data_IF_644351320720
#
_entry.id   IF_644351320720
#
_cell.length_a   1.000
_cell.length_b   1.000
_cell.length_c   1.000
_cell.angle_alpha   90.00
_cell.angle_beta   90.00
_cell.angle_gamma   90.00
#
_symmetry.space_group_name_H-M   'P 1'
#
loop_
_entity.id
_entity.type
_entity.pdbx_description
1 polymer ?
#
# COMPACT_ATOMS: atom_id res chain seq x y z
N UNK A 1 -31.84 16.28 -3.27
CA UNK A 1 -30.63 16.39 -2.25
C UNK A 1 -29.23 16.94 -2.49
N UNK A 2 -29.24 17.19 -1.37
CA UNK A 2 -27.79 18.32 -0.99
C UNK A 2 -26.29 17.45 -0.98
N UNK A 3 -26.08 18.17 -1.75
CA UNK A 3 -24.44 17.38 -2.08
C UNK A 3 -23.56 17.87 -0.97
N UNK A 4 -24.02 17.05 -0.05
CA UNK A 4 -22.77 17.29 1.17
C UNK A 4 -21.13 16.86 0.58
N UNK A 5 -21.06 18.18 0.14
CA UNK A 5 -19.18 18.77 0.09
C UNK A 5 -18.18 18.48 1.25
N UNK A 6 -18.04 17.32 1.97
CA UNK A 6 -17.29 16.78 2.90
C UNK A 6 -16.19 17.95 2.69
N UNK A 7 -16.07 18.75 3.18
CA UNK A 7 -14.69 20.11 3.21
C UNK A 7 -13.38 18.67 4.06
N UNK A 8 -12.96 18.09 3.23
CA UNK A 8 -11.43 17.52 3.27
C UNK A 8 -10.63 18.67 3.66
N UNK A 9 -10.20 18.64 5.03
CA UNK A 9 -9.27 19.04 5.13
C UNK A 9 -8.17 18.61 4.72
N UNK A 10 -7.26 19.27 4.24
CA UNK A 10 -6.07 18.75 3.68
C UNK A 10 -4.89 17.89 4.49
N UNK A 11 -5.30 16.66 4.35
CA UNK A 11 -4.43 15.96 5.16
C UNK A 11 -3.32 14.78 4.13
N UNK A 12 -3.31 14.91 2.94
CA UNK A 12 -3.00 14.41 1.98
C UNK A 12 -1.06 15.20 2.30
N UNK A 13 -0.43 13.43 2.02
CA UNK A 13 1.54 13.24 2.37
C UNK A 13 1.68 13.94 3.70
N UNK A 14 1.02 13.83 4.41
CA UNK A 14 1.99 13.92 5.92
C UNK A 14 2.93 12.96 6.32
N UNK A 15 4.00 13.33 6.66
CA UNK A 15 5.17 12.27 6.98
C UNK A 15 4.80 11.56 7.85
N UNK A 16 3.63 11.36 8.88
CA UNK A 16 3.49 10.11 8.91
C UNK A 16 1.76 10.59 9.20
N UNK A 17 1.14 9.09 8.85
CA UNK A 17 -0.63 9.45 9.10
C UNK A 17 -0.93 8.44 9.73
N UNK A 18 -1.27 8.61 11.00
CA UNK A 18 -1.75 7.38 12.10
C UNK A 18 -2.71 6.84 11.70
N UNK A 19 -3.14 5.65 11.53
CA UNK A 19 -4.07 4.60 11.54
C UNK A 19 -5.35 5.40 12.47
N UNK A 20 -4.66 4.89 14.13
CA UNK A 20 -5.79 5.65 15.17
C UNK A 20 -6.38 6.80 14.54
N UNK A 21 -5.83 7.82 14.17
CA UNK A 21 -6.23 8.79 13.93
C UNK A 21 -7.77 9.32 13.11
N UNK A 22 -7.53 8.40 11.75
CA UNK A 22 -8.33 7.95 10.65
C UNK A 22 -9.22 7.28 11.32
N UNK A 23 -8.96 6.17 12.18
CA UNK A 23 -10.33 5.55 12.95
C UNK A 23 -11.19 6.36 14.24
N UNK A 24 -10.47 7.17 14.40
CA UNK A 24 -10.91 8.12 15.28
C UNK A 24 -11.79 8.94 14.99
N UNK A 25 -11.76 9.37 13.62
CA UNK A 25 -12.65 10.56 12.80
C UNK A 25 -14.23 9.98 12.46
N UNK A 26 -14.31 8.55 11.84
CA UNK A 26 -15.24 7.21 11.50
C UNK A 26 -16.08 7.16 12.66
N UNK A 27 -17.44 6.63 12.61
CA UNK A 27 -18.31 5.68 13.32
C UNK A 27 -17.88 4.38 13.15
N UNK A 28 -17.69 3.32 13.77
CA UNK A 28 -17.27 2.09 13.70
C UNK A 28 -18.53 1.12 12.62
N UNK A 29 -17.82 0.63 11.71
CA UNK A 29 -19.16 -0.19 10.79
C UNK A 29 -20.05 0.68 10.16
N UNK A 30 -19.04 1.71 9.71
CA UNK A 30 -19.93 2.84 8.66
C UNK A 30 -18.88 2.85 7.27
N UNK A 31 -19.14 3.02 6.47
CA UNK A 31 -18.36 3.31 5.27
C UNK A 31 -18.01 5.17 5.05
N UNK A 32 -16.71 5.13 4.82
CA UNK A 32 -15.49 6.19 4.89
C UNK A 32 -14.33 5.92 3.58
N UNK A 33 -13.93 6.48 3.30
CA UNK A 33 -13.04 6.56 2.31
C UNK A 33 -11.97 8.02 2.87
N UNK A 34 -10.99 7.19 2.76
CA UNK A 34 -10.07 8.88 2.90
C UNK A 34 -8.79 9.18 1.94
N UNK A 35 -8.03 9.93 1.35
CA UNK A 35 -6.98 10.05 0.61
C UNK A 35 -5.84 10.32 0.83
N UNK A 36 -4.89 9.30 2.12
CA UNK A 36 -3.75 10.13 2.69
C UNK A 36 -2.12 10.38 2.05
N UNK A 37 -2.30 9.71 0.76
CA UNK A 37 -1.32 9.88 0.38
C UNK A 37 -1.96 10.51 -1.95
N UNK A 38 -1.41 11.39 -2.16
CA UNK A 38 -1.89 11.80 -3.65
C UNK A 38 -0.74 11.99 -4.25
N UNK A 39 0.36 11.40 -5.13
CA UNK A 39 1.33 11.71 -5.91
C UNK A 39 1.52 11.67 -7.51
N UNK A 40 2.21 12.05 -7.95
CA UNK A 40 2.70 12.21 -9.81
C UNK A 40 1.87 10.43 -10.26
N UNK A 41 2.08 9.50 -9.43
CA UNK A 41 2.11 7.99 -9.93
C UNK A 41 0.52 7.51 -9.16
N UNK A 42 0.54 7.81 -8.14
CA UNK A 42 -0.58 7.14 -7.35
C UNK A 42 -1.43 8.09 -6.64
N UNK A 43 -2.46 7.88 -6.30
CA UNK A 43 -3.73 8.02 -5.83
C UNK A 43 -4.10 6.94 -4.85
N UNK A 44 -3.21 7.24 -3.63
CA UNK A 44 -3.94 5.69 -2.07
C UNK A 44 -5.18 6.24 -1.49
N UNK A 45 -6.07 5.26 -1.41
CA UNK A 45 -7.52 5.52 -0.97
C UNK A 45 -7.92 4.49 0.17
N UNK A 46 -7.75 5.19 1.68
CA UNK A 46 -8.50 4.83 2.35
C UNK A 46 -9.43 4.37 2.78
N UNK A 47 -10.22 2.76 2.47
CA UNK A 47 -10.75 2.49 2.25
C UNK A 47 -11.71 1.91 3.58
N UNK A 48 -13.09 2.03 4.05
CA UNK A 48 -13.53 1.16 5.22
C UNK A 48 -14.94 0.37 4.27
N UNK A 49 -14.84 -0.94 4.65
CA UNK A 49 -16.63 -1.23 3.90
C UNK A 49 -16.93 -2.27 5.10
N UNK A 50 -17.67 -1.80 5.48
CA UNK A 50 -19.05 -2.25 6.57
C UNK A 50 -19.56 -3.99 5.74
N UNK A 51 -20.36 -4.64 6.79
CA UNK A 51 -21.07 -5.45 6.20
C UNK A 51 -22.04 -5.21 5.58
N UNK A 52 -22.91 -5.82 4.39
CA UNK A 52 -23.48 -5.00 3.55
C UNK A 52 -22.94 -4.22 2.51
N UNK A 53 -22.08 -3.62 2.54
CA UNK A 53 -21.29 -2.93 1.53
C UNK A 53 -21.52 -3.54 0.15
N UNK A 54 -22.48 -2.62 -1.29
CA UNK A 54 -23.28 -3.02 -2.38
C UNK A 54 -21.88 -3.07 -3.15
N UNK A 55 -22.15 -3.91 -4.02
CA UNK A 55 -20.64 -4.44 -5.18
C UNK A 55 -21.03 -3.22 -5.93
N UNK A 56 -19.63 -3.06 -6.12
CA UNK A 56 -18.89 -1.67 -7.24
C UNK A 56 -18.14 -2.13 -8.17
N UNK A 57 -18.77 -3.62 -9.51
CA UNK A 57 -17.95 -3.94 -10.54
C UNK A 57 -17.50 -2.77 -11.31
N UNK A 58 -16.47 -2.65 -11.38
CA UNK A 58 -15.55 -1.75 -12.80
C UNK A 58 -14.52 -2.35 -13.05
N UNK A 59 -14.16 -1.70 -14.09
CA UNK A 59 -12.67 -1.43 -14.79
C UNK A 59 -11.96 0.12 -14.97
N UNK A 60 -10.70 -0.82 -14.67
CA UNK A 60 -9.78 0.40 -14.61
C UNK A 60 -9.02 0.21 -16.55
N UNK A 61 -9.30 0.71 -17.42
CA UNK A 61 -8.77 0.49 -18.76
C UNK A 61 -7.28 0.08 -19.11
N UNK A 62 -6.56 1.40 -18.21
CA UNK A 62 -5.05 1.49 -18.61
C UNK A 62 -4.48 0.94 -17.63
N UNK A 63 -4.27 1.04 -16.40
CA UNK A 63 -3.69 0.62 -15.18
C UNK A 63 -3.76 -0.83 -14.19
N UNK A 64 -3.02 -0.92 -13.99
CA UNK A 64 -3.37 -2.02 -12.84
C UNK A 64 -3.46 -1.20 -11.10
N UNK A 65 -4.73 -1.52 -10.64
CA UNK A 65 -5.04 -1.21 -9.42
C UNK A 65 -4.66 -2.52 -8.19
N UNK A 66 -4.30 -2.36 -7.37
CA UNK A 66 -3.76 -2.72 -6.15
C UNK A 66 -4.33 -2.55 -4.72
N UNK A 67 -4.66 -3.24 -3.99
CA UNK A 67 -4.55 -3.31 -2.86
C UNK A 67 -4.02 -3.69 -1.59
N UNK A 68 -3.71 -3.39 -0.71
CA UNK A 68 -3.43 -3.91 1.01
C UNK A 68 -4.39 -4.29 1.67
N UNK A 69 -4.31 -5.00 2.18
CA UNK A 69 -5.58 -5.37 3.33
C UNK A 69 -4.85 -4.96 4.65
N UNK A 70 -5.60 -4.18 5.48
CA UNK A 70 -5.12 -3.26 6.97
C UNK A 70 -6.13 -4.01 7.59
N UNK A 71 -7.04 -4.35 7.61
CA UNK A 71 -8.00 -5.31 8.70
C UNK A 71 -8.98 -6.04 8.23
N UNK A 72 -9.79 -7.05 8.85
CA UNK A 72 -10.63 -7.50 8.30
C UNK A 72 -10.30 -8.78 7.62
N UNK A 73 -11.32 -8.76 6.52
CA UNK A 73 -11.81 -10.00 5.52
C UNK A 73 -12.61 -9.39 4.59
N UNK A 74 -11.58 -9.46 2.87
CA UNK A 74 -12.55 -8.53 1.95
C UNK A 74 -12.13 -9.82 0.82
N UNK A 75 -13.27 -10.57 0.62
CA UNK A 75 -13.66 -11.03 -1.31
C UNK A 75 -13.32 -10.19 -2.01
N UNK A 76 -12.52 -10.44 -3.14
CA UNK A 76 -12.41 -9.84 -4.38
C UNK A 76 -12.72 -10.77 -5.26
N UNK A 77 -13.39 -10.62 -6.31
CA UNK A 77 -13.70 -10.78 -7.44
C UNK A 77 -13.04 -10.08 -8.29
N UNK A 78 -11.50 -11.02 -9.26
CA UNK A 78 -11.12 -10.69 -10.51
C UNK A 78 -11.42 -10.92 -11.86
N UNK A 79 -11.20 -10.23 -12.66
CA UNK A 79 -12.00 -10.97 -14.15
C UNK A 79 -13.00 -12.28 -14.02
N UNK A 80 -12.15 -13.66 -14.67
CA UNK A 80 -13.12 -14.59 -14.91
C UNK A 80 -12.27 -15.67 -13.74
N UNK A 81 -11.24 -14.84 -12.85
CA UNK A 81 -10.85 -16.09 -11.64
C UNK A 81 -11.64 -16.39 -10.40
N UNK A 82 -10.93 -18.00 -9.76
CA UNK A 82 -12.16 -17.81 -8.62
C UNK A 82 -11.98 -16.25 -7.68
N UNK A 83 -12.66 -16.50 -6.98
CA UNK A 83 -13.07 -15.26 -5.94
C UNK A 83 -11.93 -15.63 -4.71
N UNK A 84 -11.15 -14.66 -4.44
CA UNK A 84 -10.23 -15.12 -3.25
C UNK A 84 -10.45 -14.05 -1.95
N UNK A 85 -10.75 -14.58 -1.35
CA UNK A 85 -10.80 -13.91 0.27
C UNK A 85 -9.25 -13.28 1.03
N UNK A 86 -9.03 -12.07 0.73
CA UNK A 86 -7.77 -11.79 1.65
C UNK A 86 -7.89 -11.05 2.53
N UNK A 87 -6.70 -11.52 3.10
CA UNK A 87 -6.94 -10.90 5.11
C UNK A 87 -5.68 -10.20 5.35
N UNK A 88 -5.29 -9.65 6.26
CA UNK A 88 -4.40 -8.55 6.92
C UNK A 88 -3.00 -9.07 6.13
N UNK A 89 -2.71 -7.72 5.70
CA UNK A 89 -0.91 -7.91 5.30
C UNK A 89 -0.84 -8.55 3.89
N UNK A 90 -2.12 -9.07 2.92
CA UNK A 90 -2.20 -9.55 1.86
C UNK A 90 -1.97 -8.16 0.78
N UNK A 91 -1.60 -8.38 -0.18
CA UNK A 91 -1.89 -7.58 -1.94
C UNK A 91 -2.97 -8.24 -2.76
N UNK A 92 -3.27 -7.19 -3.08
CA UNK A 92 -4.67 -8.11 -4.54
C UNK A 92 -3.99 -7.03 -5.40
N UNK A 93 -4.44 -7.85 -6.70
CA UNK A 93 -3.99 -6.77 -8.17
C UNK A 93 -5.04 -7.10 -8.64
N UNK A 94 -5.69 -5.95 -9.49
CA UNK A 94 -6.73 -6.00 -10.43
C UNK A 94 -5.69 -5.75 -11.94
N UNK A 95 -5.48 -6.56 -12.73
CA UNK A 95 -4.64 -6.29 -14.17
C UNK A 95 -5.56 -4.98 -14.79
N UNK A 96 -4.74 -4.26 -15.78
CA UNK A 96 -5.63 -3.07 -16.22
C UNK A 96 -6.74 -4.15 -17.41
N UNK A 97 -7.54 -3.19 -17.58
CA UNK A 97 -8.81 -4.02 -18.32
C UNK A 97 -9.71 -5.26 -17.68
N UNK A 98 -8.83 -5.67 -16.51
CA UNK A 98 -10.11 -6.65 -15.39
C UNK A 98 -11.40 -6.18 -14.93
N UNK A 99 -12.44 -6.75 -15.05
CA UNK A 99 -13.29 -6.35 -14.32
C UNK A 99 -12.92 -7.02 -12.94
N UNK A 100 -13.12 -5.82 -11.88
CA UNK A 100 -13.13 -6.52 -10.54
C UNK A 100 -14.19 -5.62 -9.29
N UNK A 101 -14.36 -6.60 -8.70
CA UNK A 101 -15.46 -7.03 -7.20
C UNK A 101 -14.97 -6.84 -5.79
N UNK A 102 -14.87 -5.83 -4.74
CA UNK A 102 -14.85 -6.13 -3.96
C UNK A 102 -15.80 -6.06 -2.89
N UNK A 103 -15.87 -7.15 -1.85
CA UNK A 103 -16.77 -7.26 -0.96
C UNK A 103 -16.32 -7.56 0.56
N UNK A 104 -17.27 -6.98 1.78
CA UNK A 104 -16.43 -7.01 3.17
C UNK A 104 -17.02 -9.45 3.15
N UNK A 105 -16.32 -9.91 4.32
CA UNK A 105 -16.71 -10.81 4.64
C UNK A 105 -16.64 -11.19 5.76
N UNK A 106 -17.78 -12.38 5.84
CA UNK A 106 -17.84 -12.05 7.52
C UNK A 106 -18.61 -11.69 8.78
N UNK A 107 -19.12 -10.46 8.11
CA UNK A 107 -20.53 -9.96 8.49
C UNK A 107 -19.33 -8.88 9.40
N UNK A 108 -18.42 -8.65 9.59
CA UNK A 108 -17.32 -7.67 9.77
C UNK A 108 -16.66 -6.43 8.79
N UNK A 109 -16.36 -5.63 9.68
CA UNK A 109 -15.90 -4.01 8.89
C UNK A 109 -14.51 -4.60 8.13
N UNK A 110 -14.41 -4.33 7.00
CA UNK A 110 -13.05 -4.43 6.16
C UNK A 110 -12.65 -2.80 6.01
N UNK A 111 -11.40 -2.77 6.13
CA UNK A 111 -9.98 -2.22 5.46
C UNK A 111 -8.91 -1.94 5.11
N UNK A 112 -9.06 -1.23 3.87
CA UNK A 112 -8.01 -1.93 2.68
C UNK A 112 -7.49 -0.74 2.14
N UNK A 113 -6.26 -0.31 1.79
CA UNK A 113 -5.69 0.74 1.20
C UNK A 113 -6.13 0.22 -0.21
N UNK A 114 -6.80 0.96 -1.45
CA UNK A 114 -6.77 1.28 -2.67
C UNK A 114 -5.87 1.89 -3.21
N UNK A 115 -4.65 1.33 -4.41
CA UNK A 115 -4.03 2.09 -4.57
C UNK A 115 -4.21 2.02 -6.59
N UNK A 116 -4.01 3.39 -6.68
CA UNK A 116 -5.02 3.71 -8.27
C UNK A 116 -3.99 4.70 -8.84
N UNK A 117 -4.56 5.01 -9.81
CA UNK A 117 -3.72 6.02 -10.55
C UNK A 117 -4.48 7.36 -10.40
N UNK A 118 -3.53 8.20 -10.52
CA UNK A 118 -4.48 9.65 -9.55
C UNK A 118 -5.31 10.47 -10.70
N UNK A 119 -5.53 9.43 -12.16
CA UNK A 119 -6.91 10.23 -12.70
C UNK A 119 -7.70 8.68 -13.09
N UNK A 120 -7.76 8.08 -12.41
CA UNK A 120 -8.56 6.74 -11.87
C UNK A 120 -9.72 6.79 -12.60
N UNK A 121 -10.21 6.29 -13.33
CA UNK A 121 -12.01 6.53 -13.47
C UNK A 121 -12.45 5.22 -13.30
N UNK A 122 -14.22 5.11 -12.49
CA UNK A 122 -14.42 4.14 -12.64
C UNK A 122 -16.07 4.37 -13.23
N UNK A 123 -15.61 4.88 -14.38
CA UNK A 123 -17.49 4.99 -15.29
C UNK A 123 -17.91 3.62 -15.89
N UNK A 124 -16.66 2.36 -15.91
CA UNK A 124 -16.70 1.82 -16.74
C UNK A 124 -17.34 0.92 -15.72
N UNK A 125 -18.67 0.61 -15.53
CA UNK A 125 -19.31 -0.01 -14.01
C UNK A 125 -19.57 -1.29 -15.34
N UNK A 126 -19.36 -3.06 -14.60
CA UNK A 126 -20.05 -4.27 -15.13
C UNK A 126 -19.46 -4.26 -16.71
N UNK A 127 -18.55 -3.96 -17.26
CA UNK A 127 -18.00 -4.52 -18.62
C UNK A 127 -17.12 -5.29 -18.50
N UNK A 128 -17.01 -6.98 -18.99
CA UNK A 128 -16.35 -7.76 -19.30
C UNK A 128 -14.78 -7.31 -19.34
N UNK A 129 -13.75 -7.57 -18.74
CA UNK A 129 -12.66 -7.72 -19.35
C UNK A 129 -12.51 -7.53 -20.71
N UNK A 130 -11.89 -7.35 -21.51
CA UNK A 130 -11.07 -6.85 -23.13
C UNK A 130 -10.81 -8.20 -23.57
N UNK A 131 -9.37 -8.61 -22.23
CA UNK A 131 -9.06 -9.26 -22.56
C UNK A 131 -8.49 -10.26 -21.21
N UNK A 132 -8.16 -11.69 -20.95
CA UNK A 132 -7.92 -12.09 -19.72
C UNK A 132 -5.97 -12.11 -20.18
N UNK A 133 -5.48 -11.95 -19.02
CA UNK A 133 -3.99 -11.90 -18.86
C UNK A 133 -3.92 -13.02 -18.30
N UNK A 134 -3.15 -14.22 -18.91
CA UNK A 134 -3.02 -15.09 -17.63
C UNK A 134 -2.11 -14.79 -16.95
N UNK A 135 -2.50 -14.90 -15.04
CA UNK A 135 -2.11 -15.43 -13.99
C UNK A 135 -1.80 -16.58 -13.43
N UNK A 136 -1.13 -17.24 -13.17
CA UNK A 136 -0.63 -18.23 -12.85
C UNK A 136 -0.26 -17.92 -11.30
N UNK A 137 -0.71 -18.53 -10.72
CA UNK A 137 -1.14 -18.10 -8.75
C UNK A 137 -0.73 -19.14 -8.47
N UNK A 138 0.33 -20.23 -9.48
CA UNK A 138 1.18 -21.03 -8.51
C UNK A 138 2.48 -20.19 -8.71
N UNK A 139 2.70 -19.38 -9.74
CA UNK A 139 4.29 -19.17 -9.56
C UNK A 139 4.69 -18.31 -8.71
N UNK A 140 6.28 -18.03 -8.81
CA UNK A 140 6.58 -16.60 -7.66
C UNK A 140 6.08 -15.07 -7.86
N UNK A 141 5.99 -14.32 -6.90
CA UNK A 141 6.22 -13.06 -7.38
C UNK A 141 7.27 -12.65 -8.77
N UNK A 142 7.16 -11.31 -9.04
CA UNK A 142 5.83 -10.59 -8.79
C UNK A 142 4.60 -10.64 -9.69
N UNK A 143 3.38 -9.79 -8.96
CA UNK A 143 2.32 -9.30 -9.91
C UNK A 143 1.43 -10.41 -10.46
N UNK A 144 1.60 -11.32 -8.68
CA UNK A 144 0.25 -12.43 -8.61
C UNK A 144 -0.97 -11.70 -8.29
N UNK A 145 -2.02 -12.28 -9.02
CA UNK A 145 -3.54 -11.87 -8.44
C UNK A 145 -3.47 -11.55 -7.35
N UNK A 146 -3.11 -12.45 -6.51
CA UNK A 146 -2.79 -12.56 -4.85
C UNK A 146 -1.78 -12.60 -3.96
N UNK A 147 -1.41 -12.02 -3.58
CA UNK A 147 0.24 -12.07 -2.68
C UNK A 147 0.02 -12.47 -0.93
N UNK A 148 -0.46 -13.51 -0.61
CA UNK A 148 -0.70 -13.83 0.84
C UNK A 148 0.28 -13.89 1.66
N UNK A 149 0.18 -12.37 2.70
CA UNK A 149 1.01 -12.53 3.56
C UNK A 149 1.50 -13.86 4.67
N UNK A 150 0.40 -14.73 4.78
CA UNK A 150 0.35 -15.82 6.11
C UNK A 150 1.07 -17.11 4.61
N UNK A 151 0.90 -16.84 3.63
CA UNK A 151 1.76 -18.16 2.78
C UNK A 151 3.30 -17.47 2.71
N UNK A 152 3.80 -16.19 2.49
CA UNK A 152 4.89 -15.77 2.16
C UNK A 152 5.47 -15.84 3.94
N UNK A 153 4.43 -15.89 5.04
CA UNK A 153 5.51 -16.29 6.48
C UNK A 153 6.14 -17.30 6.32
N UNK A 154 4.87 -18.69 6.13
CA UNK A 154 5.29 -19.83 5.95
C UNK A 154 6.30 -19.99 5.34
N UNK A 155 6.58 -19.58 4.09
CA UNK A 155 7.43 -19.65 3.07
C UNK A 155 9.07 -19.32 3.68
N UNK A 156 9.30 -18.32 4.11
CA UNK A 156 10.62 -17.61 4.18
C UNK A 156 10.92 -17.70 6.10
N UNK A 157 9.69 -18.52 6.81
CA UNK A 157 9.98 -18.04 8.04
C UNK A 157 9.29 -16.76 8.88
N UNK A 158 9.93 -17.04 10.23
CA UNK A 158 9.82 -15.68 11.19
C UNK A 158 10.78 -15.43 11.73
N UNK A 159 11.91 -16.45 11.74
CA UNK A 159 13.07 -16.40 12.19
C UNK A 159 14.49 -15.51 11.61
N UNK A 160 14.18 -14.75 10.36
CA UNK A 160 15.05 -14.42 9.36
C UNK A 160 14.46 -13.05 8.67
N UNK A 161 15.57 -12.58 8.56
CA UNK A 161 15.16 -10.79 7.44
C UNK A 161 14.77 -11.41 6.22
N UNK A 162 14.11 -10.83 5.59
CA UNK A 162 13.75 -11.25 4.03
C UNK A 162 12.85 -10.00 3.35
N UNK A 163 13.24 -10.23 2.08
CA UNK A 163 12.21 -9.51 1.05
C UNK A 163 11.78 -10.08 -0.25
N UNK A 164 10.23 -9.71 -0.64
CA UNK A 164 9.26 -10.08 -1.57
C UNK A 164 9.24 -9.17 -2.19
N UNK A 165 9.13 -9.31 -3.37
CA UNK A 165 8.95 -7.86 -4.47
C UNK A 165 7.41 -8.77 -4.89
N UNK A 166 6.28 -8.29 -4.19
CA UNK A 166 5.20 -8.25 -4.65
C UNK A 166 4.37 -8.04 -6.30
N UNK A 167 4.82 -6.49 -6.64
CA UNK A 167 4.54 -5.58 -7.37
C UNK A 167 5.07 -4.88 -8.04
N UNK A 168 5.78 -4.94 -9.71
CA UNK A 168 6.38 -4.82 -10.31
C UNK A 168 5.74 -4.32 -12.16
N UNK A 169 5.63 -3.15 -11.46
CA UNK A 169 4.87 -2.66 -12.89
C UNK A 169 5.25 -1.24 -13.75
N UNK A 170 4.66 -0.87 -14.23
CA UNK A 170 5.19 0.23 -15.05
C UNK A 170 5.12 1.66 -14.27
N UNK A 171 4.28 1.06 -13.29
CA UNK A 171 3.71 2.53 -12.41
C UNK A 171 4.50 2.39 -10.80
N UNK A 172 4.58 1.42 -10.56
CA UNK A 172 4.77 0.55 -9.03
C UNK A 172 5.58 -0.13 -8.98
N UNK A 173 6.57 -0.41 -8.04
CA UNK A 173 7.01 -1.58 -6.67
C UNK A 173 6.79 -1.50 -5.55
N UNK A 174 6.15 -2.64 -5.40
CA UNK A 174 5.80 -2.77 -3.82
C UNK A 174 6.71 -4.06 -3.44
N UNK A 175 7.47 -3.91 -2.19
CA UNK A 175 8.31 -4.72 -1.71
C UNK A 175 7.33 -5.07 -0.33
N UNK A 176 7.54 -5.89 0.02
CA UNK A 176 7.33 -6.44 1.15
C UNK A 176 8.77 -6.77 2.17
N UNK A 177 8.66 -6.45 3.00
CA UNK A 177 10.03 -6.90 3.96
C UNK A 177 9.50 -6.86 5.21
N UNK A 178 10.43 -7.56 6.10
CA UNK A 178 10.20 -8.34 7.10
C UNK A 178 11.70 -7.73 8.04
N UNK A 179 11.64 -7.51 8.50
CA UNK A 179 13.14 -7.51 9.52
C UNK A 179 12.79 -7.03 11.41
N UNK A 180 14.03 -7.69 11.68
CA UNK A 180 14.42 -7.89 13.22
C UNK A 180 14.70 -6.58 13.51
N UNK A 181 14.58 -6.58 15.15
CA UNK A 181 15.16 -5.37 15.84
C UNK A 181 16.25 -4.77 15.65
N UNK A 182 16.66 -3.30 15.35
CA UNK A 182 18.36 -2.88 15.15
C UNK A 182 18.53 -3.19 13.72
N UNK A 183 17.45 -3.93 12.80
CA UNK A 183 18.14 -4.04 11.44
C UNK A 183 17.68 -2.22 11.30
N UNK A 184 18.87 -1.73 10.39
CA UNK A 184 19.00 -0.55 9.82
C UNK A 184 19.09 -0.33 8.69
N UNK A 185 18.57 0.47 7.76
CA UNK A 185 19.28 0.79 6.23
C UNK A 185 20.06 1.98 6.22
N UNK A 186 20.96 2.03 5.31
CA UNK A 186 21.94 2.94 5.01
C UNK A 186 20.98 4.41 4.50
N UNK A 187 21.38 5.41 4.93
CA UNK A 187 20.72 7.06 5.01
C UNK A 187 20.83 6.98 3.68
N UNK A 188 19.85 7.40 2.60
CA UNK A 188 19.77 7.98 1.47
C UNK A 188 18.57 8.40 0.46
N UNK A 189 18.50 9.45 -0.46
CA UNK A 189 17.63 9.70 -1.01
C UNK A 189 16.98 9.33 -2.41
N UNK A 190 15.87 9.76 -2.69
CA UNK A 190 15.45 9.54 -4.67
C UNK A 190 15.50 10.98 -5.33
N UNK A 191 16.06 11.36 -5.95
CA UNK A 191 15.95 12.19 -6.57
C UNK A 191 14.46 12.53 -7.91
N UNK A 192 13.84 12.22 -7.98
CA UNK A 192 12.62 12.07 -8.81
C UNK A 192 11.26 11.99 -8.45
N UNK A 193 11.42 11.07 -7.35
CA UNK A 193 10.26 10.26 -7.24
C UNK A 193 10.01 10.23 -5.12
N UNK A 194 8.69 10.41 -4.87
CA UNK A 194 8.34 10.29 -3.39
C UNK A 194 8.09 8.48 -3.47
N UNK A 195 8.56 8.23 -2.19
CA UNK A 195 8.42 7.20 -1.63
C UNK A 195 6.87 7.74 -0.10
N UNK A 196 6.78 6.12 -0.39
CA UNK A 196 5.69 5.96 1.21
C UNK A 196 5.64 4.06 1.56
N UNK A 197 5.91 3.96 3.07
CA UNK A 197 5.61 2.88 3.51
C UNK A 197 3.68 2.82 3.90
N UNK A 198 3.75 1.73 4.11
CA UNK A 198 2.44 0.83 5.01
C UNK A 198 3.13 -0.06 5.95
N UNK A 199 2.73 0.43 6.98
CA UNK A 199 3.58 -0.60 8.75
C UNK A 199 2.58 -1.72 8.62
N UNK A 200 3.02 -2.67 8.54
CA UNK A 200 1.94 -4.19 8.82
C UNK A 200 1.91 -5.07 10.11
N UNK A 201 3.18 -5.02 10.46
CA UNK A 201 3.41 -5.29 12.43
C UNK A 201 4.50 -4.48 12.49
N UNK A 202 4.84 -4.77 14.49
CA UNK A 202 5.85 -3.89 14.60
C UNK A 202 6.03 -2.57 14.65
N UNK A 203 7.21 -2.26 15.14
CA UNK A 203 7.52 -0.93 14.84
C UNK A 203 8.69 -0.36 14.68
N UNK A 204 8.79 0.47 13.34
CA UNK A 204 9.72 1.29 12.55
C UNK A 204 9.77 2.85 13.13
N UNK A 205 11.06 3.12 13.26
CA UNK A 205 11.67 4.20 13.12
C UNK A 205 12.23 4.96 11.85
N UNK A 206 11.60 5.94 11.90
CA UNK A 206 12.35 6.48 9.96
C UNK A 206 12.84 8.41 10.71
N UNK A 207 14.02 7.74 10.41
CA UNK A 207 14.87 9.26 10.11
C UNK A 207 14.64 9.96 8.71
N UNK A 208 14.23 11.43 9.14
CA UNK A 208 14.04 11.56 7.65
C UNK A 208 14.37 13.43 7.71
N UNK A 209 14.93 13.86 6.61
CA UNK A 209 15.63 14.72 7.06
C UNK A 209 16.48 14.50 8.34
N UNK A 210 16.77 16.39 8.55
CA UNK A 210 17.00 16.66 9.96
C UNK A 210 16.16 16.68 10.98
N UNK A 211 15.00 16.40 11.10
CA UNK A 211 13.77 16.17 11.27
C UNK A 211 13.95 14.80 12.87
N UNK A 212 13.28 15.15 14.11
CA UNK A 212 13.38 14.30 14.88
C UNK A 212 12.86 12.78 14.36
N UNK A 213 13.35 12.07 14.94
CA UNK A 213 12.95 10.49 14.26
C UNK A 213 11.19 10.29 15.25
N UNK A 214 10.63 10.06 13.95
CA UNK A 214 9.47 9.18 14.33
C UNK A 214 9.51 7.91 13.90
N UNK A 215 8.51 6.95 15.50
CA UNK A 215 8.19 5.68 15.57
C UNK A 215 7.08 5.33 14.48
N UNK A 216 6.77 4.73 13.24
CA UNK A 216 5.36 4.01 13.47
C UNK A 216 4.92 2.83 13.47
N UNK A 217 3.51 2.39 13.87
CA UNK A 217 3.20 1.26 14.30
C UNK A 217 2.48 0.45 13.28
N UNK A 218 1.59 -0.32 13.75
CA UNK A 218 0.78 -1.19 12.76
C UNK A 218 -0.45 -0.34 12.65
N UNK A 219 -0.67 -0.57 10.58
CA UNK A 219 -1.64 0.65 10.50
C UNK A 219 -0.89 2.33 10.18
N UNK A 220 0.09 2.57 10.44
CA UNK A 220 0.39 3.84 10.11
C UNK A 220 1.09 4.23 8.61
N UNK A 221 0.71 4.83 7.94
CA UNK A 221 0.99 5.11 6.64
C UNK A 221 2.35 6.43 6.91
N UNK A 222 3.84 6.36 5.70
CA UNK A 222 4.85 7.21 6.44
C UNK A 222 5.26 7.40 4.73
N UNK A 223 5.10 8.90 4.72
CA UNK A 223 5.57 9.70 3.43
C UNK A 223 6.53 10.66 2.95
N UNK A 224 7.71 10.16 1.97
CA UNK A 224 8.90 11.01 1.97
C UNK A 224 8.85 11.18 0.45
N UNK A 225 8.98 12.91 0.83
CA UNK A 225 8.64 13.48 -0.61
C UNK A 225 10.29 13.04 -1.27
N UNK A 226 10.25 13.25 -2.55
CA UNK A 226 11.56 13.16 -3.51
C UNK A 226 12.67 14.26 -2.79
N UNK A 227 13.88 13.66 -3.11
CA UNK A 227 14.77 14.77 -3.14
C UNK A 227 15.26 14.88 -1.49
N UNK A 228 14.43 14.08 -0.50
CA UNK A 228 14.48 13.99 1.01
C UNK A 228 15.27 12.74 1.26
N UNK A 229 16.68 13.23 2.53
CA UNK A 229 17.14 12.02 2.64
C UNK A 229 16.84 11.65 3.80
N UNK A 230 16.71 10.07 4.09
CA UNK A 230 16.20 9.27 4.76
C UNK A 230 16.48 7.85 5.58
N UNK A 231 16.19 7.46 6.65
CA UNK A 231 16.92 5.90 6.56
C UNK A 231 15.72 5.20 7.35
N UNK A 232 15.55 4.23 8.39
CA UNK A 232 14.87 3.68 9.02
C UNK A 232 15.33 2.56 9.68
N UNK A 233 15.11 1.95 11.08
CA UNK A 233 15.15 1.04 11.71
C UNK A 233 14.12 0.58 12.42
N UNK A 234 13.95 -0.88 12.20
CA UNK A 234 13.03 -1.64 13.57
C UNK A 234 13.69 -1.46 14.48
N UNK A 235 12.76 -1.24 15.47
CA UNK A 235 12.69 -0.81 17.03
C UNK A 235 11.87 -1.89 17.73
N UNK A 236 11.78 -1.92 19.21
CA UNK A 236 10.93 -2.50 19.63
C UNK A 236 11.64 -3.32 19.87
N UNK A 237 10.42 -4.87 20.24
CA UNK A 237 11.17 -6.26 20.72
C UNK A 237 10.88 -7.26 19.29
N UNK A 238 9.76 -6.50 18.74
CA UNK A 238 9.29 -7.78 17.51
C UNK A 238 9.80 -7.73 16.30
N UNK A 239 9.55 -8.49 15.03
CA UNK A 239 9.89 -7.78 14.05
C UNK A 239 9.22 -6.91 13.17
N UNK A 240 9.49 -6.25 12.55
CA UNK A 240 8.39 -5.14 11.83
C UNK A 240 8.39 -6.07 10.26
N UNK A 241 7.13 -5.74 9.96
CA UNK A 241 6.50 -6.21 8.43
C UNK A 241 6.33 -5.19 7.45
N UNK A 242 6.69 -4.62 6.90
CA UNK A 242 6.17 -3.15 5.99
C UNK A 242 6.28 -3.49 4.92
N UNK A 243 5.29 -2.33 3.94
CA UNK A 243 5.07 -2.78 2.11
C UNK A 243 5.55 -1.50 1.96
N UNK A 244 6.81 -1.35 1.10
CA UNK A 244 7.24 0.09 0.41
C UNK A 244 7.11 -0.10 -0.78
N UNK A 245 6.36 1.13 -1.00
CA UNK A 245 6.06 1.29 -2.54
C UNK A 245 6.70 2.71 -2.97
N UNK A 246 7.42 2.64 -4.20
CA UNK A 246 8.31 3.34 -4.97
C UNK A 246 7.71 2.99 -6.98
N UNK A 247 8.25 4.53 -7.38
CA UNK A 247 8.74 3.93 -8.99
C UNK A 247 9.32 2.72 -9.27
N UNK A 248 8.95 1.75 -10.52
CA UNK A 248 9.98 0.36 -10.75
C UNK A 248 11.29 0.84 -11.04
N UNK A 249 12.04 2.39 -11.30
CA UNK A 249 12.95 2.34 -11.77
C UNK A 249 14.16 3.28 -10.92
N UNK A 250 13.57 2.87 -9.66
CA UNK A 250 13.81 3.79 -8.18
C UNK A 250 15.86 3.59 -8.44
N UNK A 251 15.95 4.96 -8.30
CA UNK A 251 17.34 5.16 -8.03
C UNK A 251 17.66 5.46 -6.50
N UNK A 252 18.61 4.82 -5.92
CA UNK A 252 19.85 5.48 -4.94
C UNK A 252 20.59 6.46 -4.51
N UNK A 253 20.49 7.49 -3.89
CA UNK A 253 21.65 8.41 -3.62
C UNK A 253 22.25 8.03 -2.17
N UNK A 254 23.05 7.34 -2.08
CA UNK A 254 23.61 6.98 -0.43
C UNK A 254 24.24 8.27 0.08
N UNK A 255 23.79 9.04 1.70
CA UNK A 255 24.63 10.55 2.34
C UNK A 255 26.12 9.76 2.52
N UNK A 256 26.44 8.68 2.64
CA UNK A 256 27.75 8.61 2.82
C UNK A 256 28.75 8.02 1.68
N UNK A 257 27.97 8.45 0.24
CA UNK A 257 28.94 8.43 -1.02
C UNK A 257 29.27 9.29 -1.35
N UNK A 258 30.83 9.42 -1.59
CA UNK A 258 31.30 10.85 -1.29
C UNK A 258 30.75 11.65 -3.20
N UNK A 259 30.42 10.20 -4.05
CA UNK A 259 30.51 10.68 -5.09
C UNK A 259 28.32 10.93 -5.62
N UNK A 260 28.34 10.81 -4.91
CA UNK A 260 26.85 11.07 -4.57
C UNK A 260 26.27 12.63 -4.67
N UNK A 261 25.26 13.13 -5.33
CA UNK A 261 24.89 14.38 -5.00
C UNK A 261 23.99 14.63 -4.17
N UNK A 262 24.40 15.73 -2.75
CA UNK A 262 23.42 16.07 -1.95
C UNK A 262 22.01 15.86 -2.03
N UNK A 263 21.23 15.63 -0.88
CA UNK A 263 19.69 15.88 -0.83
C UNK A 263 19.42 17.19 -0.82
N UNK A 264 18.36 17.61 -1.62
CA UNK A 264 18.07 19.10 -2.09
C UNK A 264 17.79 19.19 -0.97
N UNK A 265 16.54 18.22 -0.07
CA UNK A 265 15.92 18.60 1.21
C UNK A 265 16.40 18.30 2.53
N UNK A 266 17.13 17.95 2.60
CA UNK A 266 18.36 17.78 3.78
C UNK A 266 18.59 16.22 3.95
#
# INVERSE_FOLDING_TARGET
PEDHEMTTAQTKNLTVTRHAEILGRHPVDSPWAEVPIEDGRNRVVWISGPPGTPPDPHIHPNFNECWIIMDGKTRYQIGQYEPVDAEWGDIMIAPAGFAHDIRPVEGKQAIRLGITHPDSNHDIKGVPPSRLIPVDTGLSSPNLIHTSMKRLLETHGTNSNWKELAVLDSRNRLLITHEFPGTENRRYWHPDMDKWWAVISGEIEFSISDNEPVTAGPGDLVFVPGGTSHNLMTVGNKPSIRITVTAPDIVHHYTDDPDAPAAPNG
#
